data_IF_570488298335
#
_entry.id   IF_570488298335
#
_cell.length_a   1.000
_cell.length_b   1.000
_cell.length_c   1.000
_cell.angle_alpha   90.00
_cell.angle_beta   90.00
_cell.angle_gamma   90.00
#
_symmetry.space_group_name_H-M   'P 1'
#
loop_
_entity.id
_entity.type
_entity.pdbx_description
1 polymer ?
#
# COMPACT_ATOMS: atom_id res chain seq x y z
N UNK A 1 11.78 29.66 -16.79
CA UNK A 1 12.77 29.79 -17.97
C UNK A 1 14.11 30.39 -17.80
N UNK A 2 14.91 30.07 -18.60
CA UNK A 2 16.08 30.15 -18.93
C UNK A 2 16.73 29.94 -17.13
N UNK A 3 16.46 28.31 -16.58
CA UNK A 3 17.25 28.40 -14.95
C UNK A 3 17.42 26.83 -15.29
N UNK A 4 18.32 26.35 -16.55
CA UNK A 4 18.45 24.60 -16.76
C UNK A 4 19.12 23.84 -15.86
N UNK A 5 19.42 24.58 -14.90
CA UNK A 5 19.93 23.77 -13.69
C UNK A 5 19.29 23.40 -12.36
N UNK A 6 17.97 24.03 -12.76
CA UNK A 6 16.90 23.63 -11.79
C UNK A 6 16.80 22.60 -11.85
N UNK A 7 16.31 21.50 -10.70
CA UNK A 7 15.82 20.51 -10.23
C UNK A 7 13.80 19.53 -10.33
N UNK A 8 13.77 21.11 -10.61
CA UNK A 8 11.71 21.12 -10.53
C UNK A 8 11.55 20.68 -11.86
N UNK A 9 11.37 20.11 -12.77
CA UNK A 9 10.77 19.82 -13.88
C UNK A 9 8.66 19.68 -13.46
N UNK A 10 8.06 21.24 -14.31
CA UNK A 10 6.83 21.25 -14.53
C UNK A 10 6.62 20.67 -15.74
N UNK A 11 5.51 19.52 -15.60
CA UNK A 11 5.17 18.60 -16.76
C UNK A 11 3.30 19.36 -17.21
N UNK A 12 3.13 19.69 -16.36
CA UNK A 12 1.29 20.10 -16.87
C UNK A 12 0.99 18.87 -16.58
N UNK A 13 -0.25 19.09 -17.28
CA UNK A 13 -1.75 17.68 -16.98
C UNK A 13 -1.09 17.07 -18.26
N UNK A 14 0.32 16.12 -18.21
CA UNK A 14 0.80 15.25 -19.34
C UNK A 14 1.48 13.94 -18.26
N UNK A 15 0.33 13.15 -17.94
CA UNK A 15 0.79 12.01 -16.72
C UNK A 15 2.09 11.17 -17.78
N UNK A 16 1.01 10.51 -18.84
CA UNK A 16 1.94 9.61 -19.81
C UNK A 16 3.44 10.30 -20.28
N UNK A 17 3.69 11.24 -20.64
CA UNK A 17 4.91 11.96 -21.26
C UNK A 17 5.84 12.48 -20.00
N UNK A 18 5.22 12.77 -18.77
CA UNK A 18 5.88 12.92 -17.76
C UNK A 18 6.62 11.57 -17.20
N UNK A 19 6.12 10.32 -17.07
CA UNK A 19 6.23 9.73 -17.10
C UNK A 19 7.55 8.49 -18.04
N UNK A 20 7.21 8.93 -19.39
CA UNK A 20 8.35 8.59 -20.50
C UNK A 20 9.06 9.45 -20.56
N UNK A 21 9.45 10.47 -20.14
CA UNK A 21 10.36 11.29 -19.55
C UNK A 21 11.40 11.22 -18.44
N UNK A 22 10.20 10.82 -17.38
CA UNK A 22 11.52 10.25 -16.23
C UNK A 22 12.10 9.51 -16.31
N UNK A 23 11.46 8.33 -17.40
CA UNK A 23 12.30 7.24 -17.91
C UNK A 23 13.36 7.70 -18.48
N UNK A 24 13.26 8.57 -19.40
CA UNK A 24 14.85 8.78 -20.33
C UNK A 24 15.04 9.86 -19.52
N UNK A 25 15.07 10.39 -18.47
CA UNK A 25 16.20 11.17 -17.64
C UNK A 25 17.23 10.06 -16.61
N UNK A 26 16.26 9.17 -16.11
CA UNK A 26 17.21 7.69 -15.71
C UNK A 26 18.27 6.98 -16.58
N UNK A 27 17.47 6.92 -17.68
CA UNK A 27 18.57 6.11 -18.53
C UNK A 27 19.64 6.63 -19.43
N UNK A 28 19.44 8.14 -19.19
CA UNK A 28 20.89 9.16 -19.51
C UNK A 28 21.91 8.61 -19.04
N UNK A 29 22.04 8.40 -17.67
CA UNK A 29 23.10 7.64 -17.18
C UNK A 29 24.29 8.87 -16.49
N UNK A 30 23.43 9.74 -16.43
CA UNK A 30 24.04 11.07 -15.90
C UNK A 30 24.07 11.22 -13.85
N UNK A 31 23.38 9.96 -13.59
CA UNK A 31 23.33 9.72 -11.96
C UNK A 31 22.00 10.72 -11.46
N UNK A 32 21.01 10.61 -12.14
CA UNK A 32 20.17 11.59 -12.58
C UNK A 32 19.37 10.66 -11.62
N UNK A 33 18.44 10.83 -10.30
CA UNK A 33 17.20 9.75 -9.77
C UNK A 33 16.12 10.99 -9.45
N UNK A 34 15.31 10.15 -11.24
CA UNK A 34 14.28 10.89 -11.16
C UNK A 34 12.82 10.31 -10.53
N UNK A 35 12.24 11.55 -9.67
CA UNK A 35 10.76 11.30 -9.17
C UNK A 35 9.62 12.02 -10.14
N UNK A 36 8.54 11.62 -10.28
CA UNK A 36 7.41 12.22 -10.78
C UNK A 36 5.81 12.15 -10.39
N UNK A 37 5.43 12.86 -9.83
CA UNK A 37 3.99 12.64 -9.21
C UNK A 37 2.69 12.73 -9.94
N UNK A 38 1.44 12.64 -9.32
CA UNK A 38 0.07 12.60 -9.42
C UNK A 38 -0.65 12.07 -9.07
N UNK A 39 -2.33 12.22 -8.93
CA UNK A 39 -3.33 11.45 -8.26
C UNK A 39 -3.15 10.35 -8.80
N UNK A 40 -3.13 8.99 -7.53
CA UNK A 40 -3.08 7.47 -8.10
C UNK A 40 -4.08 7.27 -9.33
N UNK A 41 -5.22 7.91 -9.32
CA UNK A 41 -6.20 7.37 -9.96
C UNK A 41 -5.74 7.55 -11.69
N UNK A 42 -4.87 8.54 -11.65
CA UNK A 42 -4.05 8.83 -13.10
C UNK A 42 -3.26 8.12 -13.24
N UNK A 43 -2.67 7.26 -12.55
CA UNK A 43 -1.98 6.30 -12.98
C UNK A 43 -2.00 5.63 -14.15
N UNK A 44 -3.60 5.53 -14.18
CA UNK A 44 -4.56 5.06 -15.71
C UNK A 44 -4.03 5.53 -17.17
N UNK A 45 -3.18 7.28 -17.02
CA UNK A 45 -2.86 7.64 -18.24
C UNK A 45 -1.48 7.32 -18.50
N UNK A 46 -0.74 6.77 -17.26
CA UNK A 46 0.60 6.65 -17.27
C UNK A 46 1.14 5.27 -17.45
N UNK A 47 0.11 4.23 -17.50
CA UNK A 47 0.18 2.65 -17.08
C UNK A 47 1.54 2.45 -18.40
N UNK A 48 1.45 2.56 -19.06
CA UNK A 48 2.57 1.98 -20.37
C UNK A 48 3.86 2.58 -19.94
N UNK A 49 4.03 3.60 -19.25
CA UNK A 49 5.39 4.08 -19.14
C UNK A 49 6.00 3.50 -18.02
N UNK A 50 4.86 3.55 -16.77
CA UNK A 50 5.02 2.88 -15.86
C UNK A 50 5.61 1.46 -15.81
N UNK A 51 5.10 0.25 -16.90
CA UNK A 51 5.36 -1.16 -17.47
C UNK A 51 6.72 -0.70 -18.14
N UNK A 52 7.12 0.66 -18.63
CA UNK A 52 8.05 0.21 -19.68
C UNK A 52 9.28 0.73 -18.52
N UNK A 53 9.14 1.11 -17.09
CA UNK A 53 10.06 1.53 -16.48
C UNK A 53 10.60 0.05 -15.61
N UNK A 54 9.91 -0.30 -15.57
CA UNK A 54 9.48 -1.99 -14.81
C UNK A 54 10.24 -3.18 -15.81
N UNK A 55 9.70 -2.92 -17.34
CA UNK A 55 10.03 -3.74 -18.01
C UNK A 55 11.96 -3.32 -17.87
N UNK A 56 12.08 -2.27 -18.48
CA UNK A 56 13.38 -2.06 -18.86
C UNK A 56 14.62 -2.07 -17.64
N UNK A 57 14.23 -2.15 -16.76
CA UNK A 57 14.79 -1.91 -15.75
C UNK A 57 14.99 -0.92 -14.83
N UNK A 58 14.50 -0.04 -15.12
CA UNK A 58 14.51 1.38 -14.89
C UNK A 58 13.88 1.60 -13.39
N UNK A 59 14.89 2.21 -12.41
CA UNK A 59 14.41 2.81 -11.02
C UNK A 59 13.97 3.94 -10.95
N UNK A 60 12.68 4.32 -11.36
CA UNK A 60 11.76 5.59 -11.73
C UNK A 60 11.27 5.82 -10.38
N UNK A 61 11.11 6.72 -9.97
CA UNK A 61 10.04 7.01 -8.65
C UNK A 61 8.62 7.69 -9.02
N UNK A 62 7.82 6.51 -8.77
CA UNK A 62 6.65 7.58 -9.21
C UNK A 62 5.56 7.55 -7.80
N UNK A 63 5.46 8.55 -7.10
CA UNK A 63 4.89 9.69 -6.44
C UNK A 63 3.33 9.74 -6.31
N UNK A 64 2.91 9.04 -5.63
CA UNK A 64 1.06 8.64 -5.97
C UNK A 64 0.34 9.15 -5.28
N UNK A 65 -0.36 9.73 -5.23
CA UNK A 65 -1.28 10.97 -3.69
C UNK A 65 -2.69 10.23 -3.98
N UNK A 66 -3.31 10.65 -3.03
CA UNK A 66 -5.13 10.60 -2.75
C UNK A 66 -5.46 8.98 -2.98
N UNK A 67 -4.59 8.07 -2.68
CA UNK A 67 -4.70 6.63 -2.68
C UNK A 67 -5.72 6.00 -2.86
N UNK A 68 -7.20 6.57 -2.33
CA UNK A 68 -8.58 5.80 -1.82
C UNK A 68 -9.75 6.61 -1.86
N UNK A 69 -10.85 6.11 -1.41
CA UNK A 69 -11.86 6.88 -0.59
C UNK A 69 -11.76 8.24 -0.11
N UNK A 70 -10.35 7.74 0.75
CA UNK A 70 -10.01 8.82 1.86
C UNK A 70 -9.99 9.99 1.41
N UNK A 71 -9.72 10.34 -0.25
CA UNK A 71 -9.57 11.43 -0.76
C UNK A 71 -10.92 12.30 -0.52
N UNK A 72 -12.15 11.61 -0.82
CA UNK A 72 -13.38 12.36 -0.29
C UNK A 72 -14.16 12.80 -1.16
N UNK A 73 -14.64 14.01 -1.45
CA UNK A 73 -15.41 14.40 -2.26
C UNK A 73 -15.59 14.72 -4.07
N UNK A 74 -14.02 14.86 -4.51
CA UNK A 74 -13.84 14.48 -5.77
C UNK A 74 -14.62 13.39 -6.05
N UNK A 75 -14.71 12.22 -5.76
CA UNK A 75 -15.75 11.26 -6.09
C UNK A 75 -15.21 9.60 -6.70
N UNK A 76 -15.82 9.24 -7.08
CA UNK A 76 -15.91 7.76 -8.29
C UNK A 76 -14.73 8.25 -8.80
N UNK A 77 -14.42 9.16 -9.80
CA UNK A 77 -13.69 10.00 -11.00
C UNK A 77 -12.76 10.22 -10.69
N UNK A 78 -12.05 10.05 -9.39
CA UNK A 78 -10.55 10.42 -8.86
C UNK A 78 -10.46 9.24 -7.65
N UNK A 79 -11.39 8.45 -7.27
CA UNK A 79 -11.18 7.15 -6.02
C UNK A 79 -10.65 6.16 -6.34
N UNK A 80 -9.47 5.70 -6.23
CA UNK A 80 -8.41 4.37 -6.89
C UNK A 80 -8.94 3.09 -5.97
N UNK A 81 -9.63 2.07 -6.90
CA UNK A 81 -9.91 1.02 -6.10
C UNK A 81 -9.35 -0.47 -6.63
N UNK A 82 -9.16 -0.58 -7.31
CA UNK A 82 -8.52 -1.32 -8.23
C UNK A 82 -6.49 -1.81 -8.52
N UNK A 83 -6.24 0.01 -8.05
CA UNK A 83 -5.27 0.14 -7.89
C UNK A 83 -4.10 -0.39 -7.82
N UNK A 84 -3.89 -1.14 -6.65
CA UNK A 84 -3.01 -1.49 -5.96
C UNK A 84 -2.82 -2.77 -6.16
N UNK A 85 -3.97 -4.11 -6.90
CA UNK A 85 -4.44 -4.86 -7.53
C UNK A 85 -3.24 -5.02 -8.55
N UNK A 86 -3.75 -3.95 -9.77
CA UNK A 86 -3.12 -3.94 -10.91
C UNK A 86 -1.72 -3.44 -10.71
N UNK A 87 -1.15 -3.08 -10.09
CA UNK A 87 0.42 -2.61 -9.67
C UNK A 87 1.23 -3.74 -8.95
N UNK A 88 0.26 -4.16 -8.09
CA UNK A 88 1.14 -5.85 -7.77
C UNK A 88 1.22 -6.96 -8.79
N UNK A 89 0.54 -7.08 -9.60
CA UNK A 89 -0.14 -8.00 -10.41
C UNK A 89 1.05 -7.77 -11.61
N UNK A 90 1.43 -6.56 -11.89
CA UNK A 90 2.79 -6.12 -12.52
C UNK A 90 4.49 -6.79 -12.26
N UNK A 91 5.24 -7.08 -13.11
CA UNK A 91 6.10 -7.90 -12.84
C UNK A 91 7.49 -6.78 -12.79
N UNK A 92 8.36 -6.93 -12.28
CA UNK A 92 9.35 -5.71 -11.88
C UNK A 92 8.62 -4.62 -10.79
N UNK A 93 8.03 -4.14 -10.07
CA UNK A 93 7.21 -2.81 -9.40
C UNK A 93 7.69 -3.12 -8.49
N UNK A 94 7.70 -2.11 -7.53
CA UNK A 94 7.53 -2.00 -5.57
C UNK A 94 6.50 -1.03 -5.75
N UNK A 95 5.51 -1.88 -4.99
CA UNK A 95 3.83 -1.41 -4.76
C UNK A 95 4.36 -0.88 -2.98
N UNK A 96 4.82 0.21 -2.87
CA UNK A 96 4.53 0.74 -1.25
C UNK A 96 3.75 1.65 -1.17
N UNK A 97 2.54 0.91 -0.47
CA UNK A 97 1.45 1.97 0.73
C UNK A 97 1.78 2.24 1.94
N UNK A 98 2.61 2.81 2.23
CA UNK A 98 2.70 2.95 3.51
C UNK A 98 2.38 3.37 5.22
N UNK A 99 2.08 3.34 5.78
CA UNK A 99 1.37 3.49 6.99
C UNK A 99 0.95 4.54 7.89
N UNK A 100 2.44 5.30 8.15
CA UNK A 100 3.28 6.21 8.74
C UNK A 100 4.35 6.97 7.81
N UNK A 101 4.65 7.54 8.96
CA UNK A 101 5.94 8.77 8.48
C UNK A 101 7.42 7.81 8.64
N UNK A 102 7.77 6.94 9.86
CA UNK A 102 8.31 5.65 9.62
C UNK A 102 8.55 4.95 7.95
N UNK A 103 7.49 4.50 7.87
CA UNK A 103 7.38 3.71 6.76
C UNK A 103 7.43 4.39 5.33
N UNK A 104 6.87 5.64 5.54
CA UNK A 104 7.16 6.81 4.69
C UNK A 104 8.46 6.53 4.15
N UNK A 105 9.46 7.00 4.83
CA UNK A 105 10.67 6.76 5.11
C UNK A 105 11.68 5.75 4.67
N UNK A 106 11.36 4.50 5.08
CA UNK A 106 11.50 3.47 4.82
C UNK A 106 11.39 2.87 3.57
N UNK A 107 10.17 3.37 2.85
CA UNK A 107 9.69 3.36 1.52
C UNK A 107 10.76 3.96 0.16
N UNK A 108 10.79 5.55 1.01
CA UNK A 108 12.22 6.37 0.18
C UNK A 108 13.16 5.46 -0.07
N UNK A 109 13.92 5.34 1.21
CA UNK A 109 15.00 4.81 1.41
C UNK A 109 15.35 3.39 0.04
N UNK A 110 14.44 2.72 0.59
CA UNK A 110 14.51 1.38 -0.63
C UNK A 110 14.50 1.82 -1.78
N UNK A 111 13.33 2.33 -2.70
CA UNK A 111 12.86 3.59 -4.00
C UNK A 111 14.62 4.13 -4.03
N UNK A 112 15.25 4.85 -3.47
CA UNK A 112 16.13 5.40 -4.00
C UNK A 112 17.51 4.53 -4.39
N UNK A 113 17.70 3.44 -3.24
CA UNK A 113 18.57 2.12 -3.62
C UNK A 113 18.39 1.75 -5.00
N UNK A 114 16.95 1.03 -5.09
CA UNK A 114 16.24 0.19 -6.22
C UNK A 114 16.12 0.79 -7.30
N UNK A 115 17.80 0.74 -8.34
CA UNK A 115 18.00 1.45 -9.25
C UNK A 115 17.77 0.80 -10.85
N UNK A 116 16.78 -0.46 -10.56
CA UNK A 116 17.01 -1.19 -11.30
C UNK A 116 15.00 -1.28 -11.63
N UNK A 117 14.19 -1.12 -10.17
CA UNK A 117 13.13 -1.91 -10.16
C UNK A 117 12.34 -0.64 -9.81
N UNK A 118 11.29 0.19 -10.43
CA UNK A 118 10.95 1.44 -10.18
C UNK A 118 9.81 1.40 -8.75
N UNK A 119 9.78 2.33 -8.20
CA UNK A 119 8.76 1.97 -7.19
C UNK A 119 7.60 3.33 -6.85
N UNK A 120 6.39 2.62 -6.56
CA UNK A 120 5.28 3.61 -6.71
C UNK A 120 5.18 3.76 -5.20
N UNK A 121 5.15 5.30 -4.90
CA UNK A 121 4.67 5.75 -3.45
C UNK A 121 3.63 5.78 -3.52
N UNK A 122 2.53 5.13 -2.94
CA UNK A 122 0.93 5.13 -2.92
C UNK A 122 0.95 5.94 -1.64
N UNK A 123 0.50 7.45 -1.34
CA UNK A 123 0.27 7.99 -0.70
C UNK A 123 -1.49 8.17 -0.03
N UNK A 124 -1.67 8.83 1.09
CA UNK A 124 -2.91 9.21 1.44
C UNK A 124 -3.47 10.50 1.64
N UNK A 125 -4.23 10.91 1.26
CA UNK A 125 -4.62 12.71 1.23
C UNK A 125 -4.49 12.79 2.78
N UNK A 126 -5.67 12.19 3.96
CA UNK A 126 -6.07 12.57 5.13
C UNK A 126 -4.44 12.13 6.05
N UNK A 127 -4.26 12.81 7.00
CA UNK A 127 -3.29 12.93 7.68
C UNK A 127 -3.65 11.19 8.56
N UNK A 128 -2.60 10.90 9.35
CA UNK A 128 -2.36 9.42 9.39
C UNK A 128 -1.30 9.10 11.11
N UNK A 129 -1.43 8.67 12.07
CA UNK A 129 -0.99 8.56 12.68
C UNK A 129 0.32 7.79 12.92
N UNK A 130 1.40 8.33 13.79
CA UNK A 130 2.89 7.43 13.87
C UNK A 130 2.73 5.96 14.31
N UNK A 131 2.78 4.49 14.04
CA UNK A 131 2.71 3.73 14.90
C UNK A 131 3.68 3.41 15.56
N UNK A 132 3.67 2.54 17.07
CA UNK A 132 5.15 2.64 17.77
C UNK A 132 5.82 1.57 17.34
N UNK A 133 5.08 0.53 16.29
CA UNK A 133 6.42 -0.37 16.36
C UNK A 133 6.41 -0.25 14.90
N UNK A 134 6.08 0.86 14.28
CA UNK A 134 7.05 1.23 12.59
C UNK A 134 8.17 1.42 12.82
N UNK A 135 9.21 1.16 11.49
CA UNK A 135 10.13 1.83 11.59
C UNK A 135 10.28 1.56 10.18
N UNK A 136 11.74 2.22 9.71
CA UNK A 136 12.03 2.33 8.73
C UNK A 136 12.82 1.10 7.83
N UNK A 137 13.93 0.27 8.92
CA UNK A 137 14.28 -0.84 8.55
C UNK A 137 13.03 -1.92 8.73
N UNK A 138 12.20 -1.90 9.22
CA UNK A 138 10.94 -2.98 9.07
C UNK A 138 10.18 -2.81 7.39
N UNK A 139 10.03 -1.88 6.91
CA UNK A 139 9.80 -1.70 4.81
C UNK A 139 10.60 -2.72 4.25
N UNK A 140 11.69 -2.50 4.73
CA UNK A 140 12.34 -3.62 3.93
C UNK A 140 12.14 -5.34 3.87
N UNK A 141 11.32 -5.39 5.06
CA UNK A 141 10.79 -7.22 4.68
C UNK A 141 9.49 -7.07 4.31
N UNK A 142 8.80 -5.96 3.31
CA UNK A 142 7.88 -5.90 2.80
C UNK A 142 6.28 -6.29 3.97
N UNK A 143 6.08 -6.90 4.86
CA UNK A 143 5.16 -7.03 5.72
C UNK A 143 6.39 -7.62 7.28
N UNK A 144 5.56 -7.29 8.41
CA UNK A 144 5.89 -7.17 9.59
C UNK A 144 4.91 -6.81 10.66
N UNK A 145 4.94 -7.87 11.71
CA UNK A 145 4.38 -7.38 13.10
C UNK A 145 4.14 -6.38 13.64
N UNK A 146 3.06 -5.27 14.17
CA UNK A 146 3.05 -4.30 14.51
C UNK A 146 2.07 -4.32 16.04
N UNK A 147 1.45 -5.44 15.99
CA UNK A 147 1.34 -5.66 17.37
C UNK A 147 0.34 -7.54 17.18
N UNK A 148 1.27 -7.62 18.45
CA UNK A 148 0.62 -9.55 18.75
C UNK A 148 0.39 -9.57 20.59
N UNK A 149 -0.25 -10.34 20.77
CA UNK A 149 -1.35 -11.07 22.12
C UNK A 149 -0.19 -11.76 22.78
N UNK A 150 0.38 -12.76 21.61
CA UNK A 150 1.23 -13.83 22.11
C UNK A 150 1.69 -14.77 20.49
N UNK A 151 2.98 -15.67 20.94
CA UNK A 151 3.39 -16.09 19.63
C UNK A 151 2.62 -16.94 18.89
N UNK A 152 1.22 -17.24 19.41
CA UNK A 152 -0.05 -18.13 18.64
C UNK A 152 -0.88 -17.73 18.45
N UNK A 153 -1.57 -16.37 17.86
CA UNK A 153 -2.59 -15.82 17.56
C UNK A 153 -3.61 -16.61 16.67
N UNK A 154 -5.26 -16.48 17.86
CA UNK A 154 -6.05 -17.37 17.47
C UNK A 154 -6.92 -16.81 15.59
N UNK A 155 -6.30 -15.19 15.34
CA UNK A 155 -6.83 -14.45 14.30
C UNK A 155 -5.62 -14.03 13.70
N UNK A 156 -5.19 -13.92 12.65
CA UNK A 156 -3.94 -12.36 11.88
C UNK A 156 -4.59 -11.31 11.03
N UNK A 157 -4.90 -10.03 11.52
CA UNK A 157 -5.05 -8.81 10.86
C UNK A 157 -3.95 -8.72 9.90
N UNK A 158 -4.24 -8.27 8.52
CA UNK A 158 -3.24 -8.01 7.74
C UNK A 158 -3.76 -6.44 7.60
N UNK A 159 -3.05 -5.54 7.00
CA UNK A 159 -3.42 -3.99 6.92
C UNK A 159 -2.50 -3.18 5.92
N UNK A 160 -2.65 -2.19 5.60
CA UNK A 160 -1.49 -1.42 4.69
C UNK A 160 -2.39 -0.47 4.48
N UNK A 161 -1.11 0.94 4.35
CA UNK A 161 -1.32 2.33 4.68
C UNK A 161 -2.66 2.63 5.44
N UNK A 162 -3.57 3.41 4.96
CA UNK A 162 -3.88 4.00 6.22
C UNK A 162 -5.06 3.28 7.20
N UNK A 163 -5.28 1.76 6.75
CA UNK A 163 -5.96 1.25 7.17
C UNK A 163 -5.17 0.03 8.35
N UNK A 164 -4.02 0.54 8.91
CA UNK A 164 -3.19 -0.44 9.23
C UNK A 164 -3.71 0.22 10.80
N UNK A 165 -3.91 1.19 11.23
CA UNK A 165 -4.23 1.86 12.35
C UNK A 165 -6.21 1.58 12.65
N UNK A 166 -6.12 0.90 12.17
CA UNK A 166 -7.99 0.90 12.01
C UNK A 166 -7.85 -0.87 12.16
N UNK A 167 -6.65 -1.54 11.48
CA UNK A 167 -6.56 -3.01 12.43
C UNK A 167 -6.20 -2.87 13.50
N UNK A 168 -5.78 -2.04 14.03
CA UNK A 168 -5.15 -2.09 15.56
C UNK A 168 -6.59 -1.66 16.27
N UNK A 169 -7.22 -0.72 16.44
CA UNK A 169 -8.55 -0.70 16.29
C UNK A 169 -9.30 -2.16 16.71
N UNK A 170 -9.74 -2.53 16.09
CA UNK A 170 -9.94 -3.65 15.57
C UNK A 170 -9.64 -4.61 16.48
N UNK A 171 -8.64 -4.94 16.31
CA UNK A 171 -7.51 -5.90 17.29
C UNK A 171 -7.73 -5.57 18.70
N UNK A 172 -7.86 -4.74 19.08
CA UNK A 172 -8.13 -4.21 20.61
C UNK A 172 -9.25 -4.72 20.99
N UNK A 173 -10.51 -4.55 20.35
CA UNK A 173 -11.83 -5.12 20.49
C UNK A 173 -11.71 -6.82 20.35
N UNK A 174 -11.13 -7.73 19.42
CA UNK A 174 -10.93 -8.92 19.76
C UNK A 174 -9.86 -9.38 20.72
N UNK A 175 -9.40 -8.23 21.14
CA UNK A 175 -8.73 -9.10 22.23
C UNK A 175 -9.18 -8.90 23.79
N UNK A 176 -10.07 -7.89 23.68
CA UNK A 176 -11.16 -7.23 24.72
C UNK A 176 -12.02 -8.51 24.65
N UNK A 177 -12.53 -9.03 23.79
CA UNK A 177 -13.23 -10.86 23.93
C UNK A 177 -12.15 -12.00 24.59
N UNK A 178 -10.98 -11.96 24.98
CA UNK A 178 -10.16 -12.70 25.30
C UNK A 178 -9.58 -13.83 24.46
N UNK A 179 -9.91 -13.28 23.03
CA UNK A 179 -8.66 -14.01 22.03
C UNK A 179 -7.37 -13.46 21.83
N UNK A 180 -6.89 -14.04 21.10
CA UNK A 180 -5.21 -13.73 21.02
C UNK A 180 -5.47 -12.96 19.57
N UNK A 181 -4.79 -11.79 19.27
CA UNK A 181 -4.63 -11.15 17.83
C UNK A 181 -3.24 -11.15 17.38
N UNK A 182 -2.98 -10.56 15.95
CA UNK A 182 -2.05 -10.43 15.92
C UNK A 182 -2.31 -9.52 14.64
N UNK A 183 -1.68 -8.33 14.41
CA UNK A 183 -1.78 -7.34 13.45
C UNK A 183 -0.33 -7.15 12.58
N UNK A 184 -0.89 -7.42 11.47
CA UNK A 184 0.63 -7.32 10.32
C UNK A 184 0.38 -5.84 9.31
N UNK A 185 1.55 -4.99 9.65
CA UNK A 185 1.66 -3.78 8.45
C UNK A 185 2.43 -4.68 7.22
N UNK A 186 1.47 -4.21 6.40
CA UNK A 186 2.34 -5.54 5.01
C UNK A 186 2.42 -4.16 3.72
N UNK A 187 3.55 -2.72 3.80
CA UNK A 187 3.42 -1.85 3.22
C UNK A 187 4.33 -2.09 1.51
N UNK A 188 4.57 -3.50 1.49
CA UNK A 188 4.92 -3.53 0.08
C UNK A 188 5.07 -5.42 0.08
N UNK A 189 3.61 -5.25 -0.88
CA UNK A 189 3.86 -6.86 -1.25
C UNK A 189 4.70 -7.94 -1.90
N UNK A 190 5.53 -7.08 -3.02
CA UNK A 190 6.65 -7.83 -3.76
C UNK A 190 7.94 -8.30 -3.07
N UNK A 191 8.08 -7.21 -2.05
CA UNK A 191 9.21 -7.50 -1.21
C UNK A 191 9.13 -8.42 0.22
N UNK A 192 8.27 -8.53 0.84
CA UNK A 192 7.35 -9.49 1.13
C UNK A 192 7.51 -11.08 0.79
N UNK A 193 7.07 -11.34 -0.35
CA UNK A 193 7.03 -12.93 -1.77
C UNK A 193 8.43 -12.59 -1.51
N UNK A 194 9.84 -12.26 -1.63
CA UNK A 194 10.91 -12.17 -1.59
C UNK A 194 11.56 -12.74 -0.46
N UNK A 195 11.35 -12.55 0.81
CA UNK A 195 11.87 -13.28 1.90
C UNK A 195 11.74 -14.46 1.91
N UNK A 196 12.44 -15.24 3.04
CA UNK A 196 12.41 -16.28 2.93
C UNK A 196 11.08 -16.77 3.58
N UNK A 197 11.11 -18.59 2.77
CA UNK A 197 10.50 -19.24 3.72
C UNK A 197 9.82 -19.40 5.05
N UNK A 198 10.80 -19.35 6.11
CA UNK A 198 11.21 -19.47 6.82
C UNK A 198 10.52 -17.58 7.90
N UNK A 199 10.89 -16.85 7.51
CA UNK A 199 10.11 -15.52 7.79
C UNK A 199 9.26 -15.45 7.32
N UNK A 200 8.68 -15.31 5.90
CA UNK A 200 7.30 -15.22 5.62
C UNK A 200 6.20 -16.52 6.52
N UNK A 201 6.37 -17.45 6.90
CA UNK A 201 5.72 -18.46 7.86
C UNK A 201 5.90 -17.42 9.36
N UNK A 202 7.31 -17.57 9.71
CA UNK A 202 7.20 -16.41 11.38
C UNK A 202 6.07 -15.08 11.41
N UNK A 203 5.84 -14.33 10.15
CA UNK A 203 4.94 -13.42 9.92
C UNK A 203 3.25 -14.08 9.66
N UNK A 204 2.61 -15.16 8.81
CA UNK A 204 1.77 -15.69 8.61
C UNK A 204 1.97 -17.17 8.41
N UNK A 205 1.89 -17.93 10.00
CA UNK A 205 1.73 -19.05 10.03
C UNK A 205 1.19 -19.73 9.38
N UNK A 206 1.32 -20.77 8.83
CA UNK A 206 0.55 -21.84 8.10
C UNK A 206 -0.58 -22.78 8.86
N UNK A 207 0.07 -23.03 10.02
CA UNK A 207 -0.89 -23.25 10.60
C UNK A 207 -2.33 -22.22 11.58
N UNK A 208 -2.30 -20.90 11.37
CA UNK A 208 -3.23 -20.11 11.80
C UNK A 208 -4.05 -19.48 9.97
N UNK A 209 -5.49 -20.32 10.21
CA UNK A 209 -5.81 -20.12 8.72
C UNK A 209 -6.87 -19.01 9.05
N UNK A 210 -7.19 -18.65 10.14
CA UNK A 210 -8.31 -17.18 10.43
C UNK A 210 -7.81 -15.98 10.47
N UNK A 211 -7.56 -15.32 9.14
CA UNK A 211 -6.88 -14.32 8.52
C UNK A 211 -8.06 -13.23 7.98
N UNK A 212 -7.84 -11.92 8.42
CA UNK A 212 -8.76 -10.62 7.89
C UNK A 212 -7.82 -9.54 6.91
N UNK A 213 -8.20 -9.29 5.84
CA UNK A 213 -7.07 -8.03 5.31
C UNK A 213 -8.29 -6.82 5.67
N UNK A 214 -7.77 -6.37 5.35
CA UNK A 214 -8.07 -4.50 5.41
C UNK A 214 -7.33 -3.24 4.95
N UNK A 215 -8.05 -2.83 3.99
CA UNK A 215 -7.74 -1.98 2.66
C UNK A 215 -8.60 -1.37 1.80
N UNK A 216 -8.38 0.24 1.81
CA UNK A 216 -9.32 0.82 1.13
C UNK A 216 -8.97 0.68 -0.47
N UNK A 217 -9.07 -0.68 -0.43
CA UNK A 217 -9.07 -1.06 -2.25
C UNK A 217 -9.70 -2.21 -2.72
N UNK A 218 -9.64 -2.21 -3.90
CA UNK A 218 -10.28 -4.15 -4.02
C UNK A 218 -9.98 -5.09 -3.40
N UNK A 219 -10.42 -5.69 -2.80
CA UNK A 219 -10.13 -7.22 -2.23
C UNK A 219 -9.19 -8.08 -3.02
N UNK A 220 -9.59 -7.89 -4.82
CA UNK A 220 -9.13 -8.74 -5.21
C UNK A 220 -7.09 -8.84 -5.56
N UNK A 221 -6.74 -10.18 -4.97
CA UNK A 221 -5.57 -11.12 -4.65
C UNK A 221 -5.26 -11.01 -3.01
N UNK A 222 -5.98 -10.18 -2.06
CA UNK A 222 -5.65 -10.45 -0.96
C UNK A 222 -5.96 -12.15 -0.60
N UNK A 223 -6.67 -12.79 -1.31
CA UNK A 223 -6.49 -14.15 -1.14
C UNK A 223 -5.50 -15.54 -0.93
N UNK A 224 -5.00 -14.46 -1.75
CA UNK A 224 -3.11 -14.79 -1.33
C UNK A 224 -2.58 -15.14 -0.39
N UNK A 225 -3.16 -14.24 0.51
CA UNK A 225 -2.24 -14.31 2.36
C UNK A 225 -3.73 -14.98 3.30
N UNK A 226 -4.68 -14.32 3.00
CA UNK A 226 -5.68 -14.69 3.88
C UNK A 226 -6.50 -16.03 3.45
N UNK A 227 -6.14 -16.31 2.67
CA UNK A 227 -6.51 -17.78 1.94
C UNK A 227 -8.45 -18.40 2.06
N UNK A 228 -8.82 -19.62 1.18
CA UNK A 228 -9.60 -19.94 1.37
C UNK A 228 -10.96 -19.44 2.37
N UNK A 229 -10.33 -19.56 3.61
CA UNK A 229 -11.16 -19.58 5.04
C UNK A 229 -11.25 -17.87 5.69
N UNK A 230 -10.35 -16.94 5.11
CA UNK A 230 -10.18 -16.38 5.60
C UNK A 230 -11.16 -14.38 4.87
N UNK A 231 -11.30 -13.45 5.27
CA UNK A 231 -11.84 -12.28 4.81
C UNK A 231 -10.84 -11.35 4.52
N UNK A 232 -11.58 -10.77 3.10
CA UNK A 232 -11.17 -9.17 3.25
C UNK A 232 -12.10 -7.88 3.18
N UNK A 233 -11.64 -7.36 3.68
CA UNK A 233 -12.54 -5.72 3.96
C UNK A 233 -11.91 -4.72 3.31
N UNK A 234 -12.84 -4.43 2.30
CA UNK A 234 -12.21 -3.47 1.32
C UNK A 234 -13.51 -2.74 0.24
N UNK A 235 -12.93 -2.71 -1.09
CA UNK A 235 -14.23 -1.73 -1.71
C UNK A 235 -13.89 -2.66 -3.09
N UNK A 236 -14.97 -3.08 -3.45
CA UNK A 236 -15.17 -3.81 -4.81
C UNK A 236 -16.28 -3.23 -5.40
N UNK A 237 -16.65 -1.94 -5.66
CA UNK A 237 -17.46 -0.68 -5.99
C UNK A 237 -16.47 0.30 -6.76
N UNK A 238 -17.13 1.25 -7.26
CA UNK A 238 -16.63 2.46 -7.16
C UNK A 238 -16.94 3.12 -6.11
N UNK A 239 -16.04 4.47 -5.65
CA UNK A 239 -16.46 5.05 -4.34
C UNK A 239 -17.91 5.92 -4.64
N UNK A 240 -17.49 6.97 -4.32
CA UNK A 240 -18.85 7.95 -4.06
C UNK A 240 -18.69 9.54 -3.77
N UNK A 241 -19.23 10.59 -4.19
CA UNK A 241 -18.62 11.69 -3.76
C UNK A 241 -19.57 11.89 -2.78
N UNK A 242 -18.75 11.91 -1.27
CA UNK A 242 -19.28 12.52 0.02
C UNK A 242 -17.61 12.49 1.11
N UNK A 243 -17.63 13.25 2.29
CA UNK A 243 -16.62 13.39 3.15
C UNK A 243 -15.71 11.93 3.34
N UNK A 244 -14.82 11.97 3.39
CA UNK A 244 -14.10 11.05 3.64
C UNK A 244 -14.27 9.97 5.09
N UNK A 245 -14.30 10.28 5.89
CA UNK A 245 -14.96 9.59 7.02
C UNK A 245 -16.39 8.81 6.99
N UNK A 246 -17.21 9.45 6.16
CA UNK A 246 -18.65 8.96 5.74
C UNK A 246 -18.44 8.23 4.77
N UNK A 247 -17.47 7.87 3.84
CA UNK A 247 -17.12 6.96 3.12
C UNK A 247 -17.01 5.78 3.62
N UNK A 248 -15.81 6.17 4.66
CA UNK A 248 -15.31 4.67 5.44
C UNK A 248 -16.39 4.02 6.12
N UNK A 249 -17.11 4.80 6.69
CA UNK A 249 -18.29 4.29 7.64
C UNK A 249 -19.23 3.59 6.24
N UNK A 250 -19.58 4.43 5.69
CA UNK A 250 -20.47 3.56 4.51
C UNK A 250 -20.22 2.00 4.09
N UNK A 251 -18.86 2.28 3.62
CA UNK A 251 -18.22 1.25 2.53
C UNK A 251 -17.44 0.17 3.68
N UNK A 252 -18.04 0.23 5.42
CA UNK A 252 -17.32 -0.94 6.00
C UNK A 252 -16.00 -0.97 6.45
N UNK A 253 -15.30 0.11 6.54
CA UNK A 253 -14.10 0.26 6.22
C UNK A 253 -13.65 1.04 7.54
N UNK A 254 -14.09 -0.30 8.73
CA UNK A 254 -14.14 0.33 10.42
C UNK A 254 -13.57 -0.82 11.17
N UNK A 255 -13.29 -0.07 12.48
CA UNK A 255 -12.59 -1.56 13.01
C UNK A 255 -13.74 -2.40 13.90
N UNK A 256 -15.18 -1.68 13.74
CA UNK A 256 -16.25 -2.73 14.07
C UNK A 256 -16.02 -3.82 13.47
N UNK A 257 -16.13 -3.70 11.52
CA UNK A 257 -15.86 -4.37 10.42
C UNK A 257 -14.97 -5.63 10.54
N UNK A 258 -13.54 -5.02 11.36
CA UNK A 258 -12.52 -5.71 11.77
C UNK A 258 -12.80 -6.79 12.44
N UNK A 259 -13.50 -6.38 13.50
CA UNK A 259 -13.89 -7.49 14.61
C UNK A 259 -14.82 -8.35 14.30
N UNK A 260 -15.88 -7.70 13.56
CA UNK A 260 -17.08 -8.71 13.07
C UNK A 260 -16.38 -9.80 11.98
N UNK A 261 -15.31 -9.78 11.26
CA UNK A 261 -14.93 -10.58 10.29
C UNK A 261 -13.44 -11.31 11.01
N UNK A 262 -12.86 -10.91 12.09
CA UNK A 262 -12.08 -11.59 12.88
C UNK A 262 -13.37 -12.64 13.97
N UNK A 263 -13.95 -12.36 14.25
CA UNK A 263 -15.45 -13.47 15.04
C UNK A 263 -16.03 -14.12 13.83
N UNK A 264 -16.08 -13.89 12.69
CA UNK A 264 -16.62 -14.88 11.39
C UNK A 264 -15.36 -16.06 11.09
N UNK A 265 -14.37 -15.55 11.23
CA UNK A 265 -13.08 -16.75 10.06
C UNK A 265 -12.50 -17.09 11.63
N UNK A 266 -12.68 -17.62 12.91
CA UNK A 266 -12.56 -18.22 14.48
C UNK A 266 -13.58 -19.13 14.53
#
# INVERSE_FOLDING_TARGET
>A
KDTPAERNVRFGVREHGMGSIANGMALYGANIIPYCATFFIFTDYMRAAMRLAALSEIGTIFVMTHDSIGLGEDGPTHQPVEHLASFRCMPNIYTFRPADGNETAGAYKIAVESRKTPSIMVCSRQGLPNLEASSIDNVAKGAYTVYETNASPDVIVIGTGSEVAIALEGAKKVEGSGKSVRVISMPCWEIFEAQSDSYKESILPSSVTARVSIEAGSTFGWEKFVGAKGKSIGVDTFGASAPGPLLYEKFGITADAVAAACNEVM
#
